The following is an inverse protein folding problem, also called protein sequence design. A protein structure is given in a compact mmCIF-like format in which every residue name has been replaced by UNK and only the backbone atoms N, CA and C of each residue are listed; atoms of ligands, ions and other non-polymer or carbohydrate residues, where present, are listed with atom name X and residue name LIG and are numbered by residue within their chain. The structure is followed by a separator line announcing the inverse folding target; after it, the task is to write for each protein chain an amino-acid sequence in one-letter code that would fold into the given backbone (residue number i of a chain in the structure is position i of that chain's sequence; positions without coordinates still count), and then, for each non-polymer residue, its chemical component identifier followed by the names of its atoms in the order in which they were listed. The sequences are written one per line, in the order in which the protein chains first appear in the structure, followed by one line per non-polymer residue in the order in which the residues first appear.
data_IF_828673057245
#
_entry.id   IF_828673057245
#
_cell.length_a   1.000
_cell.length_b   1.000
_cell.length_c   1.000
_cell.angle_alpha   90.00
_cell.angle_beta   90.00
_cell.angle_gamma   90.00
#
_symmetry.space_group_name_H-M   'P 1'
#
loop_
_entity.id
_entity.type
_entity.pdbx_description
1 polymer ?
#
# COMPACT_ATOMS: atom_id res chain seq x y z
N UNK A 1 8.27 -0.61 -9.33
CA UNK A 1 8.80 -1.15 -11.14
C UNK A 1 9.87 -2.06 -10.84
N UNK A 2 10.29 -2.01 -9.74
CA UNK A 2 11.48 -3.45 -9.56
C UNK A 2 10.80 -3.92 -8.98
N UNK A 3 10.32 -3.87 -7.80
CA UNK A 3 9.41 -5.23 -6.87
C UNK A 3 8.20 -5.41 -8.21
N UNK A 4 7.63 -4.81 -8.87
CA UNK A 4 6.59 -5.18 -9.72
C UNK A 4 7.20 -6.03 -10.54
N UNK A 5 8.26 -6.02 -11.14
CA UNK A 5 9.10 -6.59 -12.39
C UNK A 5 9.26 -7.91 -11.58
N UNK A 6 10.20 -8.27 -10.02
CA UNK A 6 10.19 -9.58 -9.55
C UNK A 6 8.91 -10.45 -9.18
N UNK A 7 7.76 -9.77 -8.61
CA UNK A 7 6.85 -10.46 -8.37
C UNK A 7 5.70 -11.10 -9.38
N UNK A 8 5.52 -10.29 -10.42
CA UNK A 8 4.45 -10.18 -11.49
C UNK A 8 5.05 -10.25 -12.91
N UNK A 9 6.29 -9.85 -13.22
CA UNK A 9 7.41 -9.94 -14.80
C UNK A 9 6.55 -8.74 -15.24
N UNK A 10 5.89 -7.78 -14.80
CA UNK A 10 5.00 -6.52 -15.42
C UNK A 10 5.91 -4.99 -14.77
N UNK A 11 6.70 -4.41 -15.69
CA UNK A 11 6.89 -3.16 -15.26
C UNK A 11 6.21 -1.99 -15.03
N UNK A 12 4.90 -2.27 -15.16
CA UNK A 12 3.94 -1.27 -14.50
C UNK A 12 3.22 -1.88 -13.51
N UNK A 13 3.30 -1.25 -12.19
CA UNK A 13 2.50 -1.41 -11.15
C UNK A 13 0.99 -2.18 -11.24
N UNK A 14 0.53 -0.69 -11.62
CA UNK A 14 -1.24 -1.10 -12.00
C UNK A 14 -1.45 -2.19 -12.43
N UNK A 15 -0.59 -2.51 -13.63
CA UNK A 15 -1.15 -3.61 -14.59
C UNK A 15 -0.66 -4.84 -13.84
N UNK A 16 0.51 -5.27 -12.99
CA UNK A 16 1.01 -6.41 -12.02
C UNK A 16 0.36 -6.24 -11.37
N UNK A 17 -0.61 -5.54 -10.74
CA UNK A 17 -2.07 -5.37 -9.56
C UNK A 17 -2.67 -6.17 -9.82
N UNK A 18 -3.27 -7.00 -11.00
CA UNK A 18 -4.13 -7.37 -11.56
C UNK A 18 -4.08 -8.89 -12.37
N UNK A 19 -2.28 -9.26 -12.11
CA UNK A 19 -1.42 -9.78 -12.76
C UNK A 19 -1.33 -11.28 -11.94
N UNK A 20 -1.13 -12.41 -11.99
CA UNK A 20 -0.56 -13.32 -11.51
C UNK A 20 1.07 -13.20 -10.66
N UNK A 21 1.45 -13.97 -9.97
CA UNK A 21 2.47 -13.75 -9.08
C UNK A 21 3.75 -14.92 -10.16
N UNK A 22 4.91 -14.43 -10.56
CA UNK A 22 5.81 -15.25 -11.48
C UNK A 22 6.26 -16.04 -10.92
N UNK A 23 6.11 -17.36 -11.78
CA UNK A 23 5.68 -18.61 -11.58
C UNK A 23 5.10 -19.73 -10.73
N UNK A 24 3.84 -19.14 -10.45
CA UNK A 24 2.86 -19.25 -9.94
C UNK A 24 0.96 -19.08 -10.69
N UNK A 25 0.24 -19.84 -10.32
CA UNK A 25 -1.01 -19.56 -11.06
C UNK A 25 -2.00 -18.48 -10.16
N UNK A 26 -1.55 -18.37 -9.65
CA UNK A 26 -2.44 -17.56 -8.43
C UNK A 26 -2.24 -16.21 -8.58
N UNK A 27 -3.25 -15.34 -8.51
CA UNK A 27 -3.00 -13.44 -8.29
C UNK A 27 -2.33 -13.05 -7.24
N UNK A 28 -1.97 -11.60 -7.55
CA UNK A 28 -1.37 -11.05 -6.93
C UNK A 28 -1.91 -11.11 -5.36
N UNK A 29 -3.24 -10.04 -5.08
CA UNK A 29 -3.84 -10.33 -4.21
C UNK A 29 -4.38 -11.52 -3.55
N UNK A 30 -4.93 -12.34 -4.40
CA UNK A 30 -5.00 -13.92 -3.48
C UNK A 30 -3.51 -14.57 -2.64
N UNK A 31 -2.73 -14.25 -3.31
CA UNK A 31 -1.42 -14.15 -2.70
C UNK A 31 -1.20 -13.38 -1.46
N UNK A 32 -1.72 -12.13 -1.66
CA UNK A 32 -1.71 -11.38 -0.60
C UNK A 32 -2.19 -11.80 0.62
N UNK A 33 -3.76 -12.26 0.63
CA UNK A 33 -4.45 -12.49 1.20
C UNK A 33 -4.47 -13.99 1.85
N UNK A 34 -3.65 -14.93 1.33
CA UNK A 34 -2.82 -16.34 1.47
C UNK A 34 -1.90 -16.04 2.79
N UNK A 35 -1.24 -14.96 2.72
CA UNK A 35 -0.33 -14.32 3.19
C UNK A 35 -0.27 -13.87 4.70
N UNK A 36 -1.26 -13.07 4.25
CA UNK A 36 -1.73 -12.16 5.27
C UNK A 36 -2.90 -13.49 6.38
N UNK A 37 -3.46 -14.20 6.05
CA UNK A 37 -4.53 -15.40 7.00
C UNK A 37 -3.06 -16.33 7.44
N UNK A 38 -2.28 -16.78 7.15
CA UNK A 38 -1.28 -17.71 7.58
C UNK A 38 -0.37 -16.79 8.49
N UNK A 39 -0.50 -15.30 8.67
CA UNK A 39 -0.02 -15.02 9.73
C UNK A 39 -0.96 -14.34 10.70
N UNK A 40 -2.13 -14.64 10.50
CA UNK A 40 -3.36 -14.66 11.32
C UNK A 40 -4.31 -13.18 11.20
N UNK A 41 -3.41 -12.86 10.42
CA UNK A 41 -4.50 -11.41 9.88
C UNK A 41 -5.96 -11.63 8.97
N UNK A 42 -6.41 -10.55 9.34
CA UNK A 42 -7.82 -10.50 7.89
C UNK A 42 -7.15 -11.20 6.48
N UNK A 43 -8.19 -11.41 6.03
CA UNK A 43 -7.64 -11.44 4.26
C UNK A 43 -7.45 -10.01 4.05
N UNK A 44 -6.48 -9.28 2.81
CA UNK A 44 -6.75 -8.40 2.74
C UNK A 44 -7.49 -7.39 2.14
N UNK A 45 -7.97 -8.17 1.24
CA UNK A 45 -9.54 -7.84 0.18
C UNK A 45 -10.59 -7.99 0.78
N UNK A 46 -10.78 -8.23 2.73
CA UNK A 46 -11.93 -8.63 3.61
C UNK A 46 -12.67 -7.23 3.15
N UNK A 47 -13.95 -7.23 3.48
CA UNK A 47 -14.69 -5.81 2.99
C UNK A 47 -15.22 -5.93 4.61
N UNK A 48 -14.22 -5.23 5.45
CA UNK A 48 -14.52 -4.95 7.00
C UNK A 48 -15.41 -3.63 7.59
N UNK A 49 -15.94 -3.01 6.19
CA UNK A 49 -17.03 -1.61 6.66
C UNK A 49 -18.55 -2.29 5.47
N UNK A 50 -19.21 -1.92 6.53
CA UNK A 50 -20.79 -1.64 5.30
C UNK A 50 -20.75 -1.10 4.12
N UNK A 51 -21.36 -1.55 3.25
CA UNK A 51 -21.50 -0.54 2.47
C UNK A 51 -22.09 0.34 2.42
N UNK A 52 -22.82 1.13 3.60
CA UNK A 52 -23.10 2.44 3.90
C UNK A 52 -22.20 3.31 4.65
N UNK A 53 -21.12 2.62 5.52
CA UNK A 53 -20.12 3.27 5.64
C UNK A 53 -19.22 3.69 4.54
N UNK A 54 -19.28 3.22 3.56
CA UNK A 54 -17.79 2.94 2.05
C UNK A 54 -18.94 4.43 1.53
N UNK A 55 -20.43 4.42 1.11
CA UNK A 55 -21.35 5.54 0.27
C UNK A 55 -20.56 6.61 1.08
N UNK A 56 -20.91 7.18 2.83
CA UNK A 56 -20.87 8.22 3.35
C UNK A 56 -19.39 8.82 3.79
N UNK A 57 -18.31 7.87 3.43
CA UNK A 57 -17.24 8.05 3.20
C UNK A 57 -16.45 8.79 2.34
N UNK A 58 -16.94 7.79 1.31
CA UNK A 58 -16.63 8.33 -0.07
C UNK A 58 -17.23 9.72 -0.64
N UNK A 59 -19.22 10.38 -0.28
CA UNK A 59 -19.37 11.09 -0.10
C UNK A 59 -18.88 12.62 0.60
N UNK A 60 -18.92 11.86 1.65
CA UNK A 60 -17.90 13.35 2.42
C UNK A 60 -16.36 13.41 1.80
N UNK A 61 -15.71 12.56 1.46
CA UNK A 61 -14.48 12.76 1.26
C UNK A 61 -14.44 13.42 -0.66
N UNK A 62 -15.92 13.15 -1.47
CA UNK A 62 -16.05 14.31 -2.80
C UNK A 62 -16.28 15.49 -2.09
N UNK A 63 -17.47 16.05 -1.46
CA UNK A 63 -17.97 17.06 -0.97
C UNK A 63 -16.86 18.02 -0.56
N UNK A 64 -15.72 16.82 0.82
CA UNK A 64 -14.71 17.81 1.38
C UNK A 64 -13.34 18.54 0.19
N UNK A 65 -13.11 17.44 -0.53
CA UNK A 65 -12.10 17.71 -1.73
C UNK A 65 -13.03 19.13 -2.48
N UNK A 66 -14.45 18.99 -2.99
CA UNK A 66 -14.61 19.88 -3.61
C UNK A 66 -14.98 21.24 -3.15
N UNK A 67 -15.25 21.61 -1.79
CA UNK A 67 -15.10 22.52 -1.26
C UNK A 67 -13.75 23.03 -0.61
N UNK A 68 -13.03 22.74 -1.25
CA UNK A 68 -11.08 23.18 -0.49
C UNK A 68 -10.94 25.02 -1.80
N UNK A 69 -10.86 25.51 -0.62
CA UNK A 69 -10.35 26.98 -1.07
C UNK A 69 -9.49 26.97 -2.59
N UNK A 70 -8.18 26.15 -2.28
CA UNK A 70 -6.96 25.97 -3.38
C UNK A 70 -7.81 25.67 -4.65
N UNK A 71 -8.63 24.86 -4.63
CA UNK A 71 -9.17 24.13 -6.00
C UNK A 71 -10.46 24.99 -6.51
N UNK A 72 -11.18 26.05 -5.65
CA UNK A 72 -12.31 26.77 -6.28
C UNK A 72 -11.56 27.82 -6.99
N UNK A 73 -10.30 28.42 -6.48
CA UNK A 73 -9.25 29.89 -6.57
C UNK A 73 -8.97 29.53 -7.85
N UNK A 74 -8.26 28.28 -8.52
CA UNK A 74 -8.06 27.48 -9.59
C UNK A 74 -9.04 28.19 -10.71
N UNK A 75 -10.03 27.91 -10.80
CA UNK A 75 -11.32 28.03 -12.01
C UNK A 75 -11.22 29.51 -12.22
N UNK A 76 -10.99 30.12 -10.88
CA UNK A 76 -10.89 31.99 -11.03
C UNK A 76 -9.83 32.41 -11.42
N UNK A 77 -8.76 31.82 -11.90
CA UNK A 77 -6.85 32.29 -12.25
C UNK A 77 -7.30 31.67 -14.18
N UNK A 78 -8.37 31.18 -14.59
CA UNK A 78 -8.24 30.72 -15.56
C UNK A 78 -8.99 31.71 -16.83
N UNK A 79 -8.48 32.13 -17.55
CA UNK A 79 -8.74 33.24 -18.48
C UNK A 79 -10.25 33.17 -19.35
N UNK A 80 -10.25 31.45 -19.81
CA UNK A 80 -11.28 31.30 -20.85
C UNK A 80 -11.52 30.29 -19.49
N UNK A 81 -13.43 29.53 -19.87
CA UNK A 81 -14.13 28.52 -19.84
C UNK A 81 -13.73 27.21 -20.18
N UNK A 82 -13.11 27.60 -21.16
CA UNK A 82 -12.42 26.07 -22.39
C UNK A 82 -10.80 25.68 -21.54
N UNK A 83 -9.89 26.53 -21.11
CA UNK A 83 -8.71 26.69 -21.06
C UNK A 83 -8.93 25.68 -18.94
N UNK A 84 -10.33 26.46 -18.48
CA UNK A 84 -10.47 25.92 -17.43
C UNK A 84 -10.59 24.06 -17.31
N UNK A 85 -11.52 23.70 -18.56
CA UNK A 85 -12.33 22.36 -18.63
C UNK A 85 -11.09 21.72 -19.51
N UNK A 86 -10.19 22.03 -20.31
CA UNK A 86 -8.92 21.30 -20.22
C UNK A 86 -8.13 20.78 -19.09
N UNK A 87 -7.86 22.05 -18.45
CA UNK A 87 -7.00 21.70 -17.59
C UNK A 87 -7.64 20.56 -16.32
N UNK A 88 -8.81 20.77 -16.09
CA UNK A 88 -9.50 19.65 -15.21
C UNK A 88 -9.61 18.29 -15.61
N UNK A 89 -9.70 17.99 -17.43
CA UNK A 89 -9.85 16.43 -17.63
C UNK A 89 -7.91 16.30 -17.90
N UNK A 90 -6.90 16.72 -17.53
CA UNK A 90 -5.88 16.65 -17.26
C UNK A 90 -5.21 16.44 -15.95
N UNK A 91 -6.19 17.01 -15.07
CA UNK A 91 -6.29 16.77 -13.46
C UNK A 91 -6.52 15.70 -13.24
N UNK A 92 -7.72 15.15 -13.84
CA UNK A 92 -8.52 13.95 -13.45
C UNK A 92 -7.59 13.03 -14.02
N UNK A 93 -7.09 12.98 -15.09
CA UNK A 93 -6.44 11.81 -15.66
C UNK A 93 -5.23 11.49 -14.56
N UNK A 94 -4.04 12.62 -14.42
CA UNK A 94 -3.28 12.61 -13.73
C UNK A 94 -3.94 12.09 -12.36
N UNK A 95 -4.77 12.45 -11.49
CA UNK A 95 -5.38 11.73 -10.28
C UNK A 95 -6.01 10.31 -10.39
N UNK A 96 -6.49 9.92 -11.41
CA UNK A 96 -6.92 9.01 -11.35
C UNK A 96 -5.47 8.02 -11.99
N UNK A 97 -4.52 8.53 -12.10
CA UNK A 97 -3.36 7.18 -12.57
C UNK A 97 -2.58 7.38 -11.07
N UNK A 98 -2.68 8.74 -10.02
CA UNK A 98 -1.56 8.67 -8.96
C UNK A 98 -2.78 7.51 -8.25
N UNK A 99 -3.61 7.36 -8.04
CA UNK A 99 -4.98 6.99 -7.32
C UNK A 99 -4.64 5.39 -7.42
N UNK A 100 -4.69 4.94 -8.74
CA UNK A 100 -4.20 3.82 -9.26
C UNK A 100 -3.11 3.02 -8.93
N UNK A 101 -1.86 4.19 -9.08
CA UNK A 101 -0.70 3.69 -8.69
C UNK A 101 -0.55 3.30 -6.84
N UNK A 102 -0.98 4.06 -6.18
CA UNK A 102 -0.64 3.88 -5.12
C UNK A 102 -1.04 2.32 -4.25
N UNK A 103 -2.54 2.10 -4.35
CA UNK A 103 -2.71 0.89 -3.68
C UNK A 103 -1.72 -0.03 -4.87
N UNK A 104 -1.45 -0.40 -5.85
CA UNK A 104 -0.56 -1.64 -6.71
C UNK A 104 0.56 -1.11 -6.07
N UNK A 105 1.41 -0.14 -5.57
CA UNK A 105 2.58 0.03 -4.84
C UNK A 105 2.32 -0.46 -3.29
N UNK A 106 1.34 -0.53 -2.69
CA UNK A 106 1.40 -0.91 -0.89
C UNK A 106 0.91 -2.46 -1.43
N UNK A 107 0.51 -3.04 -2.48
CA UNK A 107 0.15 -4.57 -2.38
C UNK A 107 1.45 -5.11 -2.91
N UNK A 108 2.41 -4.66 -3.51
CA UNK A 108 3.66 -5.30 -3.94
C UNK A 108 4.72 -4.96 -2.82
N UNK A 109 4.93 -3.36 -2.11
CA UNK A 109 5.71 -3.33 -0.80
C UNK A 109 5.26 -4.48 0.18
N UNK A 110 3.85 -4.72 0.62
CA UNK A 110 3.32 -5.74 1.82
C UNK A 110 3.86 -6.83 1.28
N UNK A 111 3.40 -7.33 0.18
CA UNK A 111 3.98 -8.89 -0.48
C UNK A 111 5.64 -9.14 -0.21
N UNK A 112 6.55 -7.85 -0.55
CA UNK A 112 7.63 -7.73 -0.67
C UNK A 112 8.56 -7.95 0.78
N UNK A 113 7.52 -7.01 1.89
CA UNK A 113 8.10 -7.07 3.05
C UNK A 113 7.83 -8.60 3.99
N UNK A 114 6.74 -8.96 4.09
CA UNK A 114 6.10 -10.31 4.62
C UNK A 114 7.13 -11.60 3.92
N UNK A 115 7.06 -11.33 2.47
CA UNK A 115 7.78 -12.60 2.37
C UNK A 115 9.62 -12.22 2.84
N UNK A 116 10.34 -11.03 2.84
CA UNK A 116 11.69 -11.04 3.27
C UNK A 116 11.87 -10.85 4.55
N UNK A 117 10.95 -10.58 5.88
CA UNK A 117 11.05 -10.22 6.85
C UNK A 117 10.40 -11.41 7.55
N UNK A 118 8.85 -12.19 7.33
CA UNK A 118 8.50 -13.39 7.89
C UNK A 118 9.12 -14.20 8.37
N UNK A 119 9.66 -15.15 9.55
CA UNK A 119 10.83 -16.14 9.87
C UNK A 119 12.15 -16.23 9.52
N UNK A 120 12.58 -14.88 9.51
CA UNK A 120 13.67 -14.43 8.59
C UNK A 120 14.70 -14.23 9.83
N UNK A 121 16.16 -14.32 9.61
CA UNK A 121 17.08 -14.15 10.93
C UNK A 121 16.81 -12.57 10.82
N UNK A 122 17.31 -11.99 12.09
CA UNK A 122 17.48 -10.13 12.22
C UNK A 122 18.90 -9.84 11.67
N UNK A 123 19.91 -10.85 11.79
CA UNK A 123 21.73 -10.79 11.52
C UNK A 123 21.56 -10.67 10.04
N UNK A 124 20.60 -11.25 9.34
CA UNK A 124 20.66 -11.60 7.87
C UNK A 124 20.03 -10.34 7.12
N UNK A 125 19.46 -9.57 7.92
CA UNK A 125 18.09 -8.26 6.92
C UNK A 125 18.82 -7.81 6.22
N UNK A 126 18.50 -7.05 5.14
CA UNK A 126 18.79 -6.45 4.27
C UNK A 126 19.26 -5.03 4.41
N UNK A 127 20.28 -3.54 3.95
CA UNK A 127 20.27 -2.51 4.50
C UNK A 127 19.06 -1.94 4.99
N UNK A 128 18.45 -1.88 3.97
CA UNK A 128 16.82 -1.38 3.80
C UNK A 128 16.15 -1.57 5.18
N UNK A 129 16.09 -2.68 5.85
CA UNK A 129 15.42 -3.22 6.85
C UNK A 129 16.28 -2.12 8.16
N UNK A 130 17.25 -1.92 7.97
CA UNK A 130 18.30 -1.57 9.45
C UNK A 130 17.92 0.19 9.37
N UNK A 131 17.85 1.07 8.10
CA UNK A 131 17.65 1.88 7.26
C UNK A 131 16.33 2.77 8.19
N UNK A 132 15.12 1.43 8.15
CA UNK A 132 14.07 1.83 8.94
C UNK A 132 13.75 1.66 9.98
N UNK A 133 13.96 0.84 10.86
CA UNK A 133 14.93 0.59 11.89
C UNK A 133 15.44 1.91 12.32
N UNK A 134 16.21 2.36 12.07
CA UNK A 134 16.76 3.47 12.65
C UNK A 134 16.21 4.43 12.67
N UNK A 135 15.20 4.80 12.00
CA UNK A 135 14.37 5.80 11.42
C UNK A 135 12.41 5.61 12.53
N UNK A 136 12.76 4.78 12.92
CA UNK A 136 11.89 3.88 14.36
C UNK A 136 10.35 3.76 13.40
N UNK A 137 10.59 3.33 11.92
CA UNK A 137 9.67 3.19 11.19
C UNK A 137 9.13 1.31 11.21
N UNK A 138 10.58 0.55 11.58
CA UNK A 138 10.40 -0.68 12.49
C UNK A 138 11.00 -0.67 13.41
N UNK A 139 10.39 -1.53 14.39
CA UNK A 139 10.93 -2.03 15.61
C UNK A 139 10.83 -3.57 15.44
N UNK A 140 11.80 -4.12 16.18
CA UNK A 140 11.85 -5.27 16.21
C UNK A 140 12.58 -5.39 17.80
N UNK A 141 11.53 -6.34 18.29
CA UNK A 141 11.70 -6.77 19.78
C UNK A 141 11.30 -8.31 20.37
N UNK A 142 12.56 -8.80 20.17
CA UNK A 142 13.01 -10.19 19.93
C UNK A 142 12.53 -10.82 21.75
N UNK A 143 11.47 -11.18 21.35
CA UNK A 143 10.77 -11.65 22.93
C UNK A 143 10.67 -13.21 23.02
N UNK A 144 11.42 -13.84 22.52
CA UNK A 144 11.89 -15.21 22.43
C UNK A 144 13.52 -15.69 22.31
N UNK A 145 14.06 -14.60 22.15
CA UNK A 145 15.55 -14.55 21.98
C UNK A 145 16.17 -16.15 21.09
N UNK A 146 15.56 -15.74 20.13
CA UNK A 146 15.87 -17.09 18.51
C UNK A 146 16.20 -16.23 17.78
N UNK A 147 16.58 -14.83 17.69
CA UNK A 147 17.17 -14.29 16.62
C UNK A 147 16.40 -14.37 15.21
N UNK A 148 14.99 -14.33 15.20
CA UNK A 148 14.47 -14.56 14.11
C UNK A 148 12.65 -14.04 14.45
N UNK A 149 12.43 -13.09 13.59
CA UNK A 149 11.67 -11.94 13.23
C UNK A 149 10.07 -13.11 13.03
N UNK A 150 9.25 -13.14 14.01
CA UNK A 150 7.94 -13.43 14.31
C UNK A 150 7.28 -12.27 13.95
N UNK A 151 6.40 -12.20 12.51
CA UNK A 151 5.45 -11.16 12.27
C UNK A 151 4.65 -11.74 11.87
N UNK A 152 3.36 -11.71 13.33
CA UNK A 152 2.09 -12.28 13.41
C UNK A 152 0.89 -10.93 13.90
N UNK A 153 -0.54 -11.76 13.41
CA UNK A 153 -1.28 -10.51 13.89
C UNK A 153 -1.49 -10.70 15.47
N UNK A 154 -1.83 -11.86 16.25
CA UNK A 154 -1.11 -12.14 18.08
C UNK A 154 0.21 -10.95 18.36
N UNK A 155 -0.78 -10.33 19.01
CA UNK A 155 0.56 -9.34 19.63
C UNK A 155 1.41 -9.69 20.82
N UNK A 156 1.30 -10.67 21.36
CA UNK A 156 1.87 -11.42 22.21
C UNK A 156 3.19 -12.05 21.34
N UNK A 157 2.66 -12.47 20.52
CA UNK A 157 4.15 -13.72 19.57
C UNK A 157 4.71 -12.75 18.58
N UNK A 158 4.21 -11.13 18.21
CA UNK A 158 4.54 -10.22 17.12
C UNK A 158 5.76 -9.82 17.85
N UNK A 159 6.86 -10.15 17.00
CA UNK A 159 8.21 -9.32 17.55
C UNK A 159 8.50 -8.53 16.61
N UNK A 160 8.07 -7.95 15.66
CA UNK A 160 7.99 -6.85 14.87
C UNK A 160 6.90 -5.56 14.53
N UNK A 161 6.77 -4.52 14.99
CA UNK A 161 6.02 -3.56 14.80
C UNK A 161 6.48 -2.55 13.63
N UNK A 162 5.61 -2.31 13.09
CA UNK A 162 5.61 -1.58 11.39
C UNK A 162 4.54 -0.52 11.79
N UNK A 163 5.35 0.77 11.69
CA UNK A 163 4.61 2.27 11.64
C UNK A 163 3.66 2.48 10.12
N UNK A 164 2.50 2.33 10.40
CA UNK A 164 1.36 2.83 9.60
C UNK A 164 2.27 3.80 7.94
N UNK A 165 2.88 4.39 8.90
CA UNK A 165 3.85 5.64 7.75
C UNK A 165 4.46 4.54 6.50
N UNK A 166 4.97 3.67 7.18
CA UNK A 166 5.94 2.83 6.41
C UNK A 166 5.15 2.50 4.53
N UNK A 167 4.27 2.15 4.79
CA UNK A 167 3.40 1.66 3.18
C UNK A 167 3.65 3.09 2.23
N UNK A 168 3.63 4.22 2.92
CA UNK A 168 3.48 5.36 2.16
C UNK A 168 4.95 5.66 1.78
N UNK A 169 6.53 5.21 2.46
CA UNK A 169 7.29 5.78 2.04
C UNK A 169 8.30 4.71 1.04
N UNK A 170 7.53 3.69 1.55
CA UNK A 170 7.72 2.32 0.92
C UNK A 170 7.75 2.37 -1.12
#
# INVERSE_FOLDING_TARGET
IFISIMITDNPIPQLGFGDKVSGSSTYLLDKLDQLSLELGFNAYTENTKSNIDIFFITAALMFGTAGLPHVIVRFFTVPKVRDARISAGWALLFISLLYTTAPAVAAFAKVNLINTVSNAKYAQMPQWFKNWENTGLLEFDDKNADGVIQYLADTQLNELTIDRDIMVLA
#
